data_IF_855955559570
#
_entry.id   IF_855955559570
#
_cell.length_a   1.000
_cell.length_b   1.000
_cell.length_c   1.000
_cell.angle_alpha   90.00
_cell.angle_beta   90.00
_cell.angle_gamma   90.00
#
_symmetry.space_group_name_H-M   'P 1'
#
loop_
_entity.id
_entity.type
_entity.pdbx_description
1 polymer ?
#
# COMPACT_ATOMS: atom_id res chain seq x y z
N UNK A 1 13.90 -5.30 -14.15
CA UNK A 1 13.34 -6.89 -14.11
C UNK A 1 12.01 -6.29 -13.26
N UNK A 2 10.56 -7.51 -12.97
CA UNK A 2 9.75 -6.99 -12.80
C UNK A 2 10.21 -7.86 -11.40
N UNK A 3 9.96 -7.47 -9.92
CA UNK A 3 10.46 -7.61 -8.60
C UNK A 3 9.26 -9.08 -8.84
N UNK A 4 9.95 -10.32 -8.65
CA UNK A 4 8.89 -11.52 -8.31
C UNK A 4 8.86 -11.42 -6.94
N UNK A 5 7.42 -11.47 -6.05
CA UNK A 5 7.10 -11.65 -4.95
C UNK A 5 7.43 -13.06 -4.59
N UNK A 6 7.73 -13.50 -3.57
CA UNK A 6 8.42 -14.74 -3.13
C UNK A 6 7.25 -15.24 -2.06
N UNK A 7 6.73 -16.54 -2.12
CA UNK A 7 5.72 -17.61 -1.62
C UNK A 7 6.92 -18.07 -0.85
N UNK A 8 6.60 -17.93 0.65
CA UNK A 8 6.80 -18.84 2.16
C UNK A 8 6.20 -19.73 2.29
N UNK A 9 6.96 -20.84 2.72
CA UNK A 9 6.14 -22.04 3.02
C UNK A 9 6.27 -22.08 4.81
N UNK A 10 5.14 -22.68 5.35
CA UNK A 10 5.26 -22.54 6.40
C UNK A 10 6.13 -22.72 7.81
N UNK A 11 7.16 -23.98 7.62
CA UNK A 11 8.50 -24.23 7.64
C UNK A 11 9.47 -22.76 7.70
N UNK A 12 9.33 -21.66 7.22
CA UNK A 12 9.84 -20.08 7.07
C UNK A 12 9.25 -19.39 8.07
N UNK A 13 8.00 -19.73 8.97
CA UNK A 13 7.91 -19.14 10.02
C UNK A 13 8.76 -19.08 11.62
N UNK A 14 9.34 -18.21 11.59
CA UNK A 14 9.82 -18.18 13.27
C UNK A 14 9.21 -17.51 14.32
N UNK A 15 9.89 -16.85 15.08
CA UNK A 15 8.83 -16.44 16.30
C UNK A 15 7.89 -15.36 15.99
N UNK A 16 6.49 -15.41 16.63
CA UNK A 16 5.28 -14.59 16.60
C UNK A 16 5.48 -13.70 17.47
N UNK A 17 6.17 -12.64 17.58
CA UNK A 17 6.45 -12.23 18.87
C UNK A 17 5.42 -11.22 19.65
N UNK A 18 4.47 -10.57 19.10
CA UNK A 18 3.20 -9.84 19.89
C UNK A 18 2.44 -9.05 18.54
N UNK A 19 0.95 -9.45 18.83
CA UNK A 19 0.11 -8.74 18.19
C UNK A 19 0.44 -6.81 18.29
N UNK A 20 0.55 -5.96 17.34
CA UNK A 20 0.56 -4.53 16.98
C UNK A 20 -1.13 -3.97 17.08
N UNK A 21 -1.52 -3.27 18.39
CA UNK A 21 -2.67 -3.04 17.60
C UNK A 21 -2.92 -2.00 16.86
N UNK A 22 -3.83 -2.18 16.43
CA UNK A 22 -4.37 -0.93 15.17
C UNK A 22 -6.24 -1.08 14.49
N UNK A 23 -6.61 -0.34 13.70
CA UNK A 23 -7.93 -0.29 13.67
C UNK A 23 -8.28 -1.09 12.06
N UNK A 24 -7.56 -1.67 11.67
CA UNK A 24 -7.85 -2.49 10.41
C UNK A 24 -7.29 -3.34 10.15
N UNK A 25 -6.36 -4.37 10.74
CA UNK A 25 -6.21 -5.71 10.66
C UNK A 25 -5.38 -6.07 11.73
N UNK A 26 -5.18 -7.83 11.84
CA UNK A 26 -3.96 -8.56 12.34
C UNK A 26 -2.89 -8.02 12.00
N UNK A 27 -2.44 -7.28 12.92
CA UNK A 27 -1.02 -6.99 12.66
C UNK A 27 0.13 -7.36 13.56
N UNK A 28 1.11 -8.28 13.49
CA UNK A 28 1.95 -8.29 14.18
C UNK A 28 3.65 -8.57 13.94
N UNK A 29 3.77 -8.09 14.97
CA UNK A 29 5.88 -8.28 14.74
C UNK A 29 6.72 -9.88 15.04
N UNK A 30 7.54 -10.14 14.26
CA UNK A 30 7.84 -11.34 13.96
C UNK A 30 9.21 -11.65 13.72
N UNK A 31 9.81 -12.65 13.46
CA UNK A 31 10.61 -13.26 13.01
C UNK A 31 10.52 -14.47 11.42
N UNK A 32 11.21 -14.05 10.32
CA UNK A 32 10.40 -15.42 9.57
C UNK A 32 12.03 -15.31 8.94
N UNK A 33 11.95 -16.84 8.07
CA UNK A 33 12.97 -16.73 7.56
C UNK A 33 13.05 -16.51 5.77
N UNK A 34 14.02 -16.04 5.45
CA UNK A 34 13.87 -15.67 3.85
C UNK A 34 13.90 -16.94 2.49
N UNK A 35 14.44 -16.87 1.31
CA UNK A 35 14.57 -17.89 0.69
C UNK A 35 15.90 -18.08 0.67
N UNK A 36 16.65 -17.89 1.08
CA UNK A 36 18.30 -18.40 1.62
C UNK A 36 18.26 -18.73 3.01
N UNK A 37 17.03 -18.95 3.80
CA UNK A 37 17.29 -19.29 5.23
C UNK A 37 17.75 -18.08 6.42
N UNK A 38 18.06 -16.98 5.99
CA UNK A 38 18.38 -16.21 6.57
C UNK A 38 17.45 -15.69 6.93
N UNK A 39 17.43 -15.29 9.00
CA UNK A 39 16.21 -14.66 9.75
C UNK A 39 15.95 -13.05 9.07
N UNK A 40 14.67 -12.84 9.27
CA UNK A 40 13.96 -11.17 9.05
C UNK A 40 13.01 -11.24 9.66
N UNK A 41 13.04 -9.41 10.94
CA UNK A 41 12.38 -9.02 11.81
C UNK A 41 11.36 -8.71 10.38
N UNK A 42 10.14 -8.63 10.43
CA UNK A 42 8.81 -8.42 9.74
C UNK A 42 7.98 -7.71 10.47
N UNK A 43 6.83 -6.51 9.49
CA UNK A 43 5.66 -7.13 10.51
C UNK A 43 4.82 -7.91 9.30
N UNK A 44 4.18 -9.15 10.07
CA UNK A 44 2.93 -9.44 9.47
C UNK A 44 1.45 -9.15 9.75
N UNK A 45 0.80 -9.58 8.55
CA UNK A 45 -0.50 -8.84 8.42
C UNK A 45 -1.50 -10.25 8.12
N UNK A 46 -2.30 -10.89 8.80
CA UNK A 46 -3.22 -11.90 8.36
C UNK A 46 -4.19 -11.37 8.25
N UNK A 47 -4.90 -11.54 7.00
CA UNK A 47 -6.58 -10.94 6.65
C UNK A 47 -7.60 -11.88 6.72
N UNK A 48 -8.75 -11.48 6.53
CA UNK A 48 -10.05 -12.66 6.82
C UNK A 48 -10.39 -13.22 5.12
N UNK A 49 -10.88 -14.29 5.18
CA UNK A 49 -10.46 -15.15 3.72
C UNK A 49 -11.43 -14.49 3.36
N UNK A 50 -12.47 -13.27 3.26
CA UNK A 50 -13.37 -12.44 2.34
C UNK A 50 -12.96 -10.99 2.39
N UNK A 51 -11.72 -10.78 2.98
CA UNK A 51 -10.61 -9.56 2.41
C UNK A 51 -9.85 -9.72 1.22
N UNK A 52 -9.63 -8.37 0.64
CA UNK A 52 -8.78 -8.29 -0.63
C UNK A 52 -7.82 -7.43 0.03
N UNK A 53 -7.38 -7.01 1.68
CA UNK A 53 -6.27 -6.70 1.67
C UNK A 53 -5.25 -7.32 1.53
N UNK A 54 -4.61 -8.71 1.74
CA UNK A 54 -3.92 -9.29 0.86
C UNK A 54 -3.36 -8.59 -0.22
N UNK A 55 -4.07 -8.84 -1.48
CA UNK A 55 -3.84 -8.72 -2.65
C UNK A 55 -3.15 -7.32 -2.74
N UNK A 56 -4.17 -6.17 -2.49
CA UNK A 56 -4.18 -4.77 -1.93
C UNK A 56 -2.67 -4.31 -1.43
N UNK A 57 -2.33 -5.22 -0.63
CA UNK A 57 -0.81 -5.14 -0.16
C UNK A 57 -0.10 -5.18 -0.93
N UNK A 58 -0.26 -6.33 -1.88
CA UNK A 58 0.76 -6.63 -3.06
C UNK A 58 0.75 -5.82 -4.22
N UNK A 59 -0.39 -5.05 -4.42
CA UNK A 59 -0.33 -4.23 -5.36
C UNK A 59 0.33 -3.30 -5.15
N UNK A 60 -0.15 -2.52 -3.67
CA UNK A 60 0.43 -1.14 -3.36
C UNK A 60 1.77 -1.26 -3.18
N UNK A 61 2.56 -2.30 -2.50
CA UNK A 61 3.87 -2.58 -2.95
C UNK A 61 4.88 -2.72 -3.67
N UNK A 62 3.98 -3.34 -4.90
CA UNK A 62 4.67 -3.62 -6.14
C UNK A 62 5.17 -2.05 -6.90
N UNK A 63 4.22 -1.25 -6.94
CA UNK A 63 4.05 0.09 -7.70
C UNK A 63 4.96 0.86 -6.81
N UNK A 64 5.24 0.66 -5.06
CA UNK A 64 6.25 1.39 -4.78
C UNK A 64 7.12 1.49 -4.78
N UNK A 65 7.79 -0.03 -4.75
CA UNK A 65 8.86 0.00 -5.46
C UNK A 65 9.29 0.31 -6.70
N UNK A 66 8.31 -0.16 -7.96
CA UNK A 66 8.51 0.33 -9.10
C UNK A 66 8.60 1.81 -9.61
N UNK A 67 7.89 2.67 -8.11
CA UNK A 67 7.71 4.19 -8.67
C UNK A 67 8.55 5.02 -8.09
N UNK A 68 9.84 4.49 -7.36
CA UNK A 68 10.83 4.68 -6.58
C UNK A 68 10.33 5.24 -5.48
N UNK A 69 8.78 5.21 -4.47
CA UNK A 69 8.33 5.31 -3.64
C UNK A 69 9.28 4.60 -2.24
N UNK A 70 10.12 5.01 -1.11
CA UNK A 70 10.64 4.45 -0.56
C UNK A 70 9.22 3.78 0.55
N UNK A 71 9.41 2.05 0.50
CA UNK A 71 8.84 1.40 1.09
C UNK A 71 9.97 0.37 1.67
N UNK A 72 9.40 -0.50 2.67
CA UNK A 72 9.98 -1.95 2.82
C UNK A 72 10.36 -2.27 1.89
N UNK A 73 11.63 -2.41 2.33
CA UNK A 73 13.03 -2.95 1.11
C UNK A 73 12.39 -4.62 0.21
N UNK A 74 11.70 -5.20 1.31
CA UNK A 74 11.35 -6.44 1.04
C UNK A 74 10.36 -7.22 1.57
N UNK A 75 9.31 -8.01 0.59
CA UNK A 75 8.42 -8.37 0.83
C UNK A 75 7.97 -9.44 0.69
N UNK A 76 7.14 -10.45 1.44
CA UNK A 76 6.81 -11.93 1.23
C UNK A 76 4.81 -12.12 1.11
N UNK A 77 4.37 -13.22 0.87
CA UNK A 77 3.18 -13.63 1.26
C UNK A 77 3.83 -15.33 1.84
N UNK A 78 3.71 -15.28 3.21
CA UNK A 78 3.94 -16.12 3.90
C UNK A 78 2.95 -17.15 4.64
N UNK A 79 2.69 -18.21 4.54
CA UNK A 79 1.85 -19.53 4.52
C UNK A 79 1.90 -19.65 5.89
N UNK A 80 1.07 -19.33 6.96
CA UNK A 80 1.11 -19.45 8.37
C UNK A 80 0.23 -20.57 8.42
N UNK A 81 0.13 -21.57 9.62
CA UNK A 81 -0.31 -22.57 10.52
C UNK A 81 -1.66 -21.43 10.90
N UNK A 82 -2.34 -22.59 11.55
CA UNK A 82 -3.49 -21.56 11.70
C UNK A 82 -3.05 -20.68 13.94
N UNK A 83 -2.70 -22.06 14.33
CA UNK A 83 -2.06 -22.42 15.50
C UNK A 83 -1.38 -20.66 16.06
N UNK A 84 -0.72 -20.61 15.16
CA UNK A 84 0.26 -18.95 15.18
C UNK A 84 -0.64 -18.10 15.42
N UNK A 85 -1.70 -17.80 14.39
CA UNK A 85 -2.38 -16.90 14.07
C UNK A 85 -3.15 -17.02 15.58
N UNK A 86 -3.97 -17.95 16.31
CA UNK A 86 -4.75 -18.03 16.85
C UNK A 86 -4.41 -18.25 18.42
N UNK A 87 -2.67 -18.19 18.75
CA UNK A 87 -1.82 -17.74 19.72
C UNK A 87 -1.77 -16.05 19.52
N UNK A 88 -1.61 -15.52 18.89
CA UNK A 88 -1.69 -14.38 18.57
C UNK A 88 -3.47 -13.43 18.46
N UNK A 89 -4.56 -14.20 18.02
CA UNK A 89 -5.61 -13.51 18.29
C UNK A 89 -6.51 -14.32 18.58
N UNK A 90 -6.67 -14.77 19.86
CA UNK A 90 -7.34 -16.24 20.19
C UNK A 90 -9.24 -16.21 20.39
N UNK A 91 -9.52 -14.73 19.81
CA UNK A 91 -10.66 -14.45 20.03
C UNK A 91 -11.31 -14.19 18.24
N UNK A 92 -10.16 -14.44 17.47
CA UNK A 92 -10.61 -14.77 16.06
C UNK A 92 -10.46 -15.97 15.52
N UNK A 93 -11.67 -16.47 14.71
CA UNK A 93 -11.82 -17.53 14.14
C UNK A 93 -10.95 -17.88 12.49
N UNK A 94 -9.95 -18.61 12.72
CA UNK A 94 -9.00 -18.31 11.63
C UNK A 94 -9.49 -20.23 10.90
N UNK A 95 -9.26 -20.20 9.44
CA UNK A 95 -9.28 -21.23 8.61
C UNK A 95 -8.47 -22.66 9.48
N UNK A 96 -9.01 -23.68 9.38
CA UNK A 96 -8.15 -24.90 9.61
C UNK A 96 -6.94 -25.38 8.97
N UNK A 97 -6.89 -24.55 7.80
CA UNK A 97 -6.17 -24.61 6.84
C UNK A 97 -4.43 -23.64 6.83
N UNK A 98 -3.52 -24.30 6.05
CA UNK A 98 -2.67 -22.60 5.80
C UNK A 98 -3.42 -21.31 5.63
N UNK A 99 -3.40 -20.28 6.36
CA UNK A 99 -3.55 -19.01 5.83
C UNK A 99 -2.53 -17.95 5.25
N UNK A 100 -2.44 -17.61 4.14
CA UNK A 100 -1.91 -16.56 3.28
C UNK A 100 -1.53 -15.53 4.14
N UNK A 101 -0.60 -14.93 4.39
CA UNK A 101 -0.16 -13.51 4.82
C UNK A 101 0.45 -13.05 4.62
N UNK A 102 0.40 -11.19 4.41
CA UNK A 102 1.48 -10.15 3.68
C UNK A 102 2.48 -10.03 4.66
N UNK A 103 3.79 -10.31 4.60
CA UNK A 103 4.72 -9.94 5.80
C UNK A 103 5.79 -8.70 4.77
N UNK A 104 5.96 -7.79 5.29
CA UNK A 104 7.24 -6.72 4.87
C UNK A 104 7.95 -6.85 5.56
N UNK A 105 9.40 -6.85 5.29
CA UNK A 105 10.75 -6.35 6.13
C UNK A 105 10.33 -4.93 7.21
N UNK A 106 11.37 -5.70 8.28
CA UNK A 106 10.78 -4.35 9.30
C UNK A 106 11.66 -3.33 8.67
N UNK A 107 11.58 -1.78 8.88
CA UNK A 107 12.29 -1.03 8.49
C UNK A 107 13.35 -0.75 9.67
N UNK A 108 14.63 -0.33 9.24
CA UNK A 108 15.86 -0.37 10.33
C UNK A 108 15.37 0.72 10.76
N UNK A 109 15.63 0.67 12.09
CA UNK A 109 15.31 2.34 13.01
C UNK A 109 17.48 2.45 12.43
N UNK A 110 17.77 3.25 11.55
CA UNK A 110 18.56 3.64 10.98
C UNK A 110 19.54 5.10 11.38
N UNK A 111 17.85 5.45 12.39
CA UNK A 111 18.55 6.47 13.45
C UNK A 111 17.49 6.74 14.41
N UNK A 112 17.81 7.69 15.65
CA UNK A 112 16.69 7.83 16.61
C UNK A 112 15.73 8.92 16.13
N UNK A 113 15.39 8.94 15.05
CA UNK A 113 13.80 9.42 14.43
C UNK A 113 13.04 8.80 13.92
N UNK A 114 13.26 7.40 13.82
CA UNK A 114 12.72 6.51 13.08
C UNK A 114 11.87 6.01 14.05
N UNK A 115 10.13 6.55 13.54
CA UNK A 115 9.36 6.19 14.66
C UNK A 115 8.04 5.89 13.93
N UNK A 116 7.16 5.59 13.92
CA UNK A 116 6.11 5.77 13.73
C UNK A 116 4.94 6.83 13.77
N UNK A 117 4.68 7.49 12.81
CA UNK A 117 4.29 8.94 12.54
C UNK A 117 2.59 9.82 13.64
N UNK A 118 2.99 10.08 14.45
CA UNK A 118 2.06 10.64 15.23
C UNK A 118 1.66 12.04 14.30
N UNK A 119 -0.35 11.97 14.61
CA UNK A 119 -0.35 13.38 13.83
C UNK A 119 0.05 14.61 14.72
N UNK A 120 0.86 15.57 14.22
CA UNK A 120 1.55 16.76 14.26
C UNK A 120 1.56 17.77 13.22
N UNK A 121 1.11 18.95 13.43
CA UNK A 121 1.63 20.03 12.31
C UNK A 121 2.77 19.78 11.98
N UNK A 122 4.12 19.75 13.14
CA UNK A 122 5.30 19.63 12.33
C UNK A 122 5.75 18.40 11.75
N UNK A 123 4.88 17.22 11.35
CA UNK A 123 4.97 16.31 11.04
C UNK A 123 4.69 16.49 9.40
N UNK A 124 3.82 16.88 9.51
CA UNK A 124 2.50 17.50 7.93
C UNK A 124 3.73 18.67 7.40
N UNK A 125 4.27 19.47 8.23
CA UNK A 125 4.83 20.12 7.38
C UNK A 125 6.40 19.35 6.59
N UNK A 126 6.48 18.41 7.46
CA UNK A 126 7.71 17.49 7.37
C UNK A 126 7.48 16.41 5.92
N UNK A 127 6.44 16.24 5.74
CA UNK A 127 5.70 15.83 5.06
C UNK A 127 5.37 16.13 3.97
N UNK A 128 5.21 17.18 3.77
CA UNK A 128 4.73 18.13 2.55
C UNK A 128 6.56 18.59 2.43
N UNK A 129 7.70 18.04 2.54
CA UNK A 129 9.08 18.37 2.28
C UNK A 129 9.87 17.04 1.95
N UNK A 130 9.04 16.59 1.80
CA UNK A 130 9.64 14.76 1.51
C UNK A 130 9.47 14.93 0.17
N UNK A 131 10.73 14.60 -1.00
CA UNK A 131 10.69 14.30 -1.98
C UNK A 131 9.62 13.75 -2.96
N UNK A 132 9.68 12.52 -2.51
CA UNK A 132 8.26 11.57 -3.15
C UNK A 132 6.82 11.62 -2.91
N UNK A 133 6.36 12.92 -2.01
CA UNK A 133 5.57 13.16 -1.26
C UNK A 133 3.86 12.97 -2.57
N UNK A 134 4.32 13.65 -3.60
CA UNK A 134 3.55 13.93 -4.42
C UNK A 134 3.35 12.93 -5.47
N UNK A 135 4.45 11.93 -5.26
CA UNK A 135 4.51 10.60 -6.02
C UNK A 135 3.74 9.48 -5.01
N UNK A 136 3.34 9.44 -3.69
CA UNK A 136 2.76 8.80 -3.30
C UNK A 136 1.19 9.65 -3.15
N UNK A 137 0.71 10.76 -3.50
CA UNK A 137 -0.34 11.64 -3.40
C UNK A 137 -0.93 10.58 -4.97
N UNK A 138 0.24 11.01 -6.03
CA UNK A 138 -0.47 10.24 -7.27
C UNK A 138 -0.99 9.14 -7.48
N UNK A 139 0.15 8.32 -6.44
CA UNK A 139 -0.32 6.52 -6.77
C UNK A 139 -1.58 6.21 -5.30
N UNK A 140 -1.81 7.16 -4.75
CA UNK A 140 -3.17 7.03 -3.62
C UNK A 140 -4.08 7.34 -4.31
N UNK A 141 -4.35 8.54 -5.43
CA UNK A 141 -5.18 8.78 -5.85
C UNK A 141 -5.36 7.84 -7.26
N UNK A 142 -4.73 7.35 -8.10
CA UNK A 142 -4.14 6.17 -8.57
C UNK A 142 -5.32 5.29 -8.34
N UNK A 143 -4.57 4.53 -7.06
CA UNK A 143 -5.00 3.09 -6.52
C UNK A 143 -6.68 3.54 -6.13
N UNK A 144 -7.13 4.83 -5.91
CA UNK A 144 -7.93 4.96 -4.95
C UNK A 144 -8.06 4.47 -3.32
N UNK A 145 -6.68 4.93 -2.63
CA UNK A 145 -6.51 4.59 -1.73
C UNK A 145 -7.54 5.31 -0.51
N UNK A 146 -8.25 4.55 0.34
CA UNK A 146 -9.27 4.90 1.16
C UNK A 146 -8.55 5.35 2.27
N UNK A 147 -7.59 5.08 2.80
CA UNK A 147 -6.61 5.25 4.73
C UNK A 147 -5.57 5.91 3.99
N UNK A 148 -4.83 6.76 3.03
CA UNK A 148 -3.45 7.41 2.80
C UNK A 148 -2.98 8.53 4.12
N UNK A 149 -3.67 7.77 5.75
CA UNK A 149 -3.46 8.60 6.45
C UNK A 149 -1.68 8.78 7.25
N UNK A 150 -1.96 9.24 8.25
CA UNK A 150 -0.12 10.14 8.50
C UNK A 150 0.16 8.43 9.30
N UNK A 151 -0.65 7.81 9.77
CA UNK A 151 -0.10 6.55 10.56
C UNK A 151 0.90 5.61 9.31
N UNK A 152 0.21 5.43 8.41
CA UNK A 152 0.51 4.93 6.85
C UNK A 152 1.89 5.41 6.38
N UNK A 153 2.87 5.65 6.86
CA UNK A 153 4.03 6.80 7.07
C UNK A 153 4.90 6.40 8.08
N UNK A 154 6.31 5.95 8.14
CA UNK A 154 7.23 5.94 8.88
C UNK A 154 8.10 6.50 8.42
N UNK A 155 8.73 7.35 9.43
CA UNK A 155 9.70 8.83 9.41
C UNK A 155 11.20 7.74 9.26
N UNK A 156 11.97 8.30 8.82
CA UNK A 156 13.47 7.51 8.29
C UNK A 156 14.64 8.68 9.01
N UNK A 157 13.61 10.38 8.87
CA UNK A 157 15.12 10.99 9.05
C UNK A 157 14.14 12.34 8.93
N UNK A 158 14.44 13.29 8.91
CA UNK A 158 13.91 14.58 8.67
C UNK A 158 13.64 14.73 7.15
N UNK A 159 12.21 14.86 7.05
CA UNK A 159 11.58 14.97 5.51
C UNK A 159 12.21 13.55 4.89
N UNK A 160 12.30 12.56 5.51
CA UNK A 160 12.54 11.41 4.63
C UNK A 160 11.24 10.45 4.98
N UNK A 161 10.98 9.86 4.57
CA UNK A 161 9.73 8.95 5.07
C UNK A 161 9.45 7.64 4.00
N UNK A 162 8.92 6.33 4.65
CA UNK A 162 8.38 5.39 3.86
C UNK A 162 7.50 5.07 3.84
N UNK A 163 6.77 4.97 2.91
CA UNK A 163 4.83 4.71 2.47
C UNK A 163 4.74 3.16 2.93
N UNK A 164 4.20 2.78 4.14
CA UNK A 164 3.83 1.72 4.29
C UNK A 164 2.24 1.27 3.86
N UNK A 165 1.37 0.23 4.33
CA UNK A 165 -0.20 -0.17 4.19
C UNK A 165 -1.12 0.25 3.18
N UNK A 166 -0.78 -0.67 2.15
CA UNK A 166 -1.84 -0.42 1.06
C UNK A 166 -3.29 -1.45 1.25
N UNK A 167 -3.21 -1.29 2.10
CA UNK A 167 -4.71 -2.72 2.80
C UNK A 167 -5.71 -1.49 1.90
N UNK A 168 -6.26 -0.56 2.18
CA UNK A 168 -7.24 0.27 1.44
C UNK A 168 -7.17 0.97 -0.14
N UNK A 169 -6.46 0.66 -0.89
CA UNK A 169 -6.65 0.42 -2.41
C UNK A 169 -7.93 0.22 -2.99
N UNK A 170 -8.37 0.83 -3.92
CA UNK A 170 -9.82 0.45 -4.44
C UNK A 170 -11.02 0.74 -3.81
N UNK A 171 -10.87 1.77 -3.25
CA UNK A 171 -11.80 2.20 -2.11
C UNK A 171 -11.64 1.32 -1.11
N UNK A 172 -10.95 0.38 -0.46
CA UNK A 172 -10.98 -0.54 0.66
C UNK A 172 -10.91 -1.83 0.92
N UNK A 173 -11.16 -2.55 1.58
CA UNK A 173 -10.78 -3.82 1.62
C UNK A 173 -11.59 -5.27 0.83
N UNK A 174 -13.13 -4.44 0.76
CA UNK A 174 -14.08 -5.51 0.36
C UNK A 174 -14.59 -4.92 -1.52
N UNK A 175 -13.85 -4.52 -1.93
CA UNK A 175 -14.37 -4.25 -3.54
C UNK A 175 -14.73 -5.39 -3.74
N UNK A 176 -15.65 -5.06 -4.98
CA UNK A 176 -16.04 -6.26 -6.30
C UNK A 176 -15.84 -5.68 -7.50
N UNK A 177 -15.91 -6.07 -8.47
CA UNK A 177 -15.86 -5.36 -10.12
C UNK A 177 -17.25 -4.18 -9.99
N UNK A 178 -18.04 -4.51 -9.78
CA UNK A 178 -19.47 -3.62 -9.43
C UNK A 178 -18.76 -2.25 -8.80
N UNK A 179 -18.85 -2.27 -7.95
CA UNK A 179 -17.63 -1.10 -6.95
C UNK A 179 -16.81 -0.41 -7.66
N UNK A 180 -15.94 -0.83 -7.88
CA UNK A 180 -14.78 -0.76 -8.41
C UNK A 180 -15.49 0.11 -10.43
N UNK A 181 -16.48 -0.52 -10.76
CA UNK A 181 -16.87 0.36 -11.81
C UNK A 181 -17.65 1.66 -11.07
N UNK A 182 -18.12 1.84 -10.00
CA UNK A 182 -18.85 3.03 -9.08
C UNK A 182 -17.55 3.94 -8.52
N UNK A 183 -16.65 3.53 -7.79
CA UNK A 183 -15.68 4.14 -7.48
C UNK A 183 -15.54 5.67 -7.89
N UNK A 184 -16.29 6.52 -7.40
CA UNK A 184 -15.77 8.18 -7.72
C UNK A 184 -14.64 8.88 -6.74
N UNK A 185 -15.64 9.29 -6.45
CA UNK A 185 -14.24 10.63 -5.41
C UNK A 185 -13.56 9.46 -4.10
N UNK A 186 -12.44 10.10 -4.05
CA UNK A 186 -11.94 9.34 -3.09
C UNK A 186 -11.15 10.23 -2.26
N UNK A 187 -10.96 10.40 -0.86
CA UNK A 187 -10.54 11.63 -0.26
C UNK A 187 -9.01 10.96 -0.02
N UNK A 188 -8.39 11.79 -0.78
CA UNK A 188 -6.82 11.82 -0.75
C UNK A 188 -6.27 12.20 0.95
N UNK A 189 -6.60 11.46 1.70
CA UNK A 189 -6.23 12.23 2.94
C UNK A 189 -4.73 12.55 2.91
N UNK A 190 -3.32 11.95 2.75
CA UNK A 190 -2.17 12.65 2.31
C UNK A 190 -1.66 14.12 1.67
N UNK A 191 -2.72 14.25 0.63
CA UNK A 191 -2.96 15.32 -0.32
C UNK A 191 -3.66 16.78 0.87
N UNK A 192 -4.70 16.12 1.59
CA UNK A 192 -4.93 17.29 2.62
C UNK A 192 -4.09 17.74 3.87
N UNK A 193 -3.69 16.00 4.48
CA UNK A 193 -2.32 16.25 5.34
C UNK A 193 -0.96 17.63 5.23
N UNK A 194 -0.93 18.08 3.69
CA UNK A 194 0.21 18.04 3.28
C UNK A 194 0.00 19.54 2.62
N UNK A 195 -1.75 20.31 3.09
CA UNK A 195 -1.86 21.51 2.44
C UNK A 195 -2.28 20.91 0.91
N UNK A 196 -2.20 20.39 0.24
CA UNK A 196 -2.61 20.39 -1.27
C UNK A 196 -3.92 20.15 -1.60
N UNK A 197 -4.80 19.93 -0.96
CA UNK A 197 -6.18 20.32 -0.74
C UNK A 197 -6.80 21.54 0.25
N UNK A 198 -7.43 22.65 0.14
CA UNK A 198 -7.68 23.40 0.69
C UNK A 198 -9.34 23.83 0.69
N UNK A 199 -10.60 23.62 1.18
CA UNK A 199 -11.72 23.73 0.95
C UNK A 199 -12.54 23.38 -0.07
N UNK A 200 -11.89 21.61 -0.57
CA UNK A 200 -12.43 21.28 -1.52
C UNK A 200 -11.77 21.54 -2.44
N UNK A 201 -10.68 22.14 -3.20
CA UNK A 201 -9.80 23.25 -4.55
C UNK A 201 -8.31 22.27 -4.14
N UNK A 202 -7.89 22.10 -4.73
CA UNK A 202 -6.61 21.90 -5.27
C UNK A 202 -6.09 22.86 -5.63
N UNK A 203 -4.72 22.74 -5.10
CA UNK A 203 -3.62 23.81 -5.28
C UNK A 203 -3.37 23.66 -6.70
N UNK A 204 -2.90 24.73 -7.44
CA UNK A 204 -2.44 24.55 -8.64
C UNK A 204 -0.88 24.22 -9.28
N UNK A 205 -0.55 24.66 -7.90
CA UNK A 205 1.17 24.02 -8.20
C UNK A 205 1.43 22.19 -7.70
N UNK A 206 0.43 22.37 -6.44
CA UNK A 206 0.53 20.94 -6.30
C UNK A 206 -0.55 20.10 -7.55
N UNK A 207 -1.35 19.94 -8.11
CA UNK A 207 -1.78 19.87 -9.51
C UNK A 207 -0.64 19.41 -10.30
N UNK A 208 0.09 20.75 -10.84
CA UNK A 208 1.38 20.13 -11.72
C UNK A 208 1.66 19.47 -11.25
N UNK A 209 2.38 19.55 -10.02
CA UNK A 209 3.90 18.64 -9.38
C UNK A 209 2.81 16.98 -8.95
N UNK A 210 1.95 16.66 -8.63
CA UNK A 210 1.18 15.24 -8.81
C UNK A 210 1.05 14.63 -10.11
N UNK A 211 0.30 15.48 -11.15
CA UNK A 211 0.13 14.95 -12.93
C UNK A 211 1.70 15.33 -13.49
N UNK A 212 2.71 15.44 -13.23
CA UNK A 212 4.01 15.21 -13.49
C UNK A 212 4.39 13.70 -13.19
N UNK A 213 3.82 13.24 -11.45
CA UNK A 213 4.48 12.02 -11.02
C UNK A 213 3.71 11.15 -11.68
N UNK A 214 2.24 11.04 -12.74
CA UNK A 214 1.59 10.18 -13.07
C UNK A 214 1.95 9.93 -14.58
N UNK A 215 3.26 11.09 -15.42
CA UNK A 215 3.32 10.28 -16.34
C UNK A 215 4.53 8.58 -16.43
N UNK A 216 5.00 8.25 -15.29
CA UNK A 216 5.38 6.78 -14.93
C UNK A 216 4.58 5.73 -14.98
N UNK A 217 3.14 6.21 -14.62
CA UNK A 217 2.01 5.53 -13.86
C UNK A 217 1.82 4.59 -15.21
N UNK A 218 1.40 4.62 -16.14
CA UNK A 218 1.63 3.68 -17.64
C UNK A 218 2.51 2.78 -17.56
N UNK A 219 3.59 3.25 -17.84
CA UNK A 219 5.14 2.54 -18.09
C UNK A 219 5.37 0.88 -16.90
N UNK A 220 4.67 1.73 -15.78
CA UNK A 220 4.59 0.77 -14.44
C UNK A 220 3.33 0.25 -14.31
N UNK A 221 2.58 -0.07 -15.03
CA UNK A 221 1.48 -0.73 -14.88
C UNK A 221 1.57 -2.10 -16.23
N UNK A 222 2.35 -1.43 -17.26
CA UNK A 222 2.88 -2.07 -18.64
C UNK A 222 4.06 -3.11 -17.97
N UNK A 223 4.87 -2.80 -17.23
CA UNK A 223 6.03 -3.28 -16.53
C UNK A 223 5.19 -4.57 -15.46
N UNK A 224 4.71 -4.20 -15.09
CA UNK A 224 4.11 -4.98 -13.52
C UNK A 224 3.10 -5.85 -14.07
N UNK A 225 1.88 -5.43 -15.32
CA UNK A 225 0.74 -5.88 -15.21
C UNK A 225 0.83 -7.95 -15.47
N UNK A 226 1.57 -8.37 -16.30
CA UNK A 226 1.46 -9.76 -15.72
C UNK A 226 1.97 -10.35 -14.68
N UNK A 227 2.73 -9.88 -13.81
CA UNK A 227 2.52 -10.11 -12.16
C UNK A 227 1.53 -10.03 -11.09
N UNK A 228 0.89 -8.57 -11.65
CA UNK A 228 -0.14 -7.95 -10.99
C UNK A 228 -1.58 -9.40 -11.67
N UNK A 229 -1.63 -9.20 -12.98
CA UNK A 229 -2.90 -10.04 -13.12
C UNK A 229 -2.41 -11.67 -12.30
N UNK A 230 -1.32 -12.04 -12.57
CA UNK A 230 -1.04 -13.28 -12.05
C UNK A 230 -1.89 -13.35 -10.19
N UNK A 231 -1.00 -12.09 -9.65
CA UNK A 231 -1.66 -11.99 -8.01
C UNK A 231 -2.91 -11.75 -7.93
N UNK A 232 -3.09 -11.46 -8.56
CA UNK A 232 -4.87 -10.99 -8.79
C UNK A 232 -6.28 -12.34 -9.58
N UNK A 233 -5.33 -12.89 -10.05
CA UNK A 233 -6.31 -14.31 -10.93
C UNK A 233 -5.96 -15.21 -9.51
N UNK A 234 -5.14 -15.45 -8.87
CA UNK A 234 -4.46 -16.13 -7.94
C UNK A 234 -5.83 -15.82 -6.35
N UNK A 235 -5.89 -14.83 -6.54
CA UNK A 235 -6.32 -14.46 -4.79
C UNK A 235 -7.88 -14.47 -5.04
N UNK A 236 -8.23 -13.29 -6.50
CA UNK A 236 -9.60 -12.94 -6.28
C UNK A 236 -10.21 -13.73 -7.27
N UNK A 237 -9.70 -14.92 -8.38
CA UNK A 237 -10.49 -15.28 -9.37
C UNK A 237 -10.57 -14.29 -10.85
N UNK A 238 -10.03 -15.22 -12.07
CA UNK A 238 -9.85 -14.62 -13.18
C UNK A 238 -10.95 -12.77 -13.38
N UNK A 239 -12.25 -13.46 -13.30
CA UNK A 239 -13.17 -12.23 -13.75
C UNK A 239 -13.08 -11.34 -12.89
N UNK A 240 -12.92 -10.82 -11.26
CA UNK A 240 -12.47 -9.94 -10.60
C UNK A 240 -11.47 -9.26 -10.94
N UNK A 241 -9.75 -10.31 -11.72
CA UNK A 241 -9.12 -9.66 -11.64
C UNK A 241 -8.84 -9.09 -13.01
N UNK A 242 -9.51 -8.87 -14.15
CA UNK A 242 -9.73 -8.15 -15.10
C UNK A 242 -10.13 -6.85 -14.62
N UNK A 243 -11.33 -6.97 -13.97
CA UNK A 243 -11.97 -5.79 -13.96
C UNK A 243 -11.31 -4.99 -12.89
N UNK A 244 -10.15 -5.65 -11.75
CA UNK A 244 -9.33 -5.01 -11.10
C UNK A 244 -8.60 -3.77 -12.14
N UNK A 245 -7.85 -4.90 -13.05
CA UNK A 245 -6.60 -4.17 -13.94
C UNK A 245 -6.93 -3.20 -15.08
N UNK A 246 -8.78 -3.42 -15.24
CA UNK A 246 -9.17 -2.24 -16.32
C UNK A 246 -9.13 -1.12 -15.13
N UNK A 247 -9.68 -1.23 -13.85
CA UNK A 247 -9.94 -0.19 -13.46
C UNK A 247 -8.45 0.67 -13.19
N UNK A 248 -7.39 -0.07 -12.85
CA UNK A 248 -5.96 0.32 -12.83
C UNK A 248 -5.68 0.88 -14.01
N UNK A 249 -5.68 0.45 -15.30
CA UNK A 249 -5.86 1.36 -16.72
C UNK A 249 -6.04 2.45 -16.78
N UNK A 250 -8.05 2.88 -16.81
CA UNK A 250 -8.89 3.59 -16.70
C UNK A 250 -8.25 5.11 -15.93
N UNK A 251 -7.43 4.68 -14.58
CA UNK A 251 -7.36 5.55 -13.84
C UNK A 251 -5.36 6.34 -14.17
N UNK A 252 -5.05 5.90 -15.28
CA UNK A 252 -3.18 6.07 -15.37
C UNK A 252 -3.92 7.53 -15.98
N UNK A 253 -2.66 8.61 -15.46
CA UNK A 253 -2.52 9.45 -15.82
C UNK A 253 -4.07 10.71 -15.44
N UNK A 254 -4.60 9.77 -13.87
CA UNK A 254 -5.63 10.51 -13.34
C UNK A 254 -6.80 11.23 -14.26
N UNK A 255 -7.42 10.53 -15.05
CA UNK A 255 -8.02 10.85 -16.27
C UNK A 255 -9.46 11.14 -14.98
N UNK A 256 -10.32 12.32 -15.17
CA UNK A 256 -11.56 12.15 -14.50
C UNK A 256 -11.35 12.31 -12.72
N UNK A 257 -10.12 12.87 -12.28
CA UNK A 257 -10.30 12.39 -10.99
C UNK A 257 -9.95 14.45 -10.93
N UNK A 258 -10.04 15.03 -9.80
CA UNK A 258 -9.97 16.29 -9.46
C UNK A 258 -8.60 16.87 -9.94
N UNK A 259 -7.53 15.94 -10.08
CA UNK A 259 -5.94 16.39 -10.18
C UNK A 259 -6.20 17.03 -11.90
N UNK A 260 -6.96 16.23 -12.38
CA UNK A 260 -6.86 16.45 -14.03
C UNK A 260 -7.93 17.37 -14.18
N UNK A 261 -7.75 19.07 -13.91
CA UNK A 261 -8.69 19.98 -14.38
C UNK A 261 -7.73 20.52 -15.93
N UNK A 262 -8.62 20.71 -17.24
CA UNK A 262 -7.64 21.45 -18.43
C UNK A 262 -7.30 22.81 -18.27
N UNK A 263 -8.01 23.57 -16.94
CA UNK A 263 -7.51 24.69 -16.69
C UNK A 263 -5.99 24.92 -16.05
N UNK A 264 -5.56 24.02 -15.67
CA UNK A 264 -3.83 24.24 -15.16
C UNK A 264 -3.22 24.45 -15.96
N UNK A 265 -3.89 23.54 -17.31
CA UNK A 265 -2.19 23.19 -18.23
C UNK A 265 -2.44 24.48 -19.46
N UNK A 266 -3.32 25.30 -19.05
CA UNK A 266 -3.34 26.63 -19.99
C UNK A 266 -2.48 27.77 -19.30
N UNK A 267 -2.06 27.40 -18.34
CA UNK A 267 -1.21 28.51 -17.63
C UNK A 267 0.60 28.48 -17.56
N UNK A 268 0.66 27.58 -18.39
CA UNK A 268 2.13 27.01 -18.78
C UNK A 268 2.37 27.58 -20.13
#
# INVERSE_FOLDING_TARGET
MTPALPVLPPRNVGILSRAVPGLSGFTAVGEIYDERLAPRTVYLKAFPATSRGLINEIIYWMLCEYLDITCPTAAWVILVEPHHLRSLWPNTRWPDGLTPCWATQEIANTGPETMPVTQSPLVAQELAKWPEVWNVIALHEWLANADGNMGNFVRLARRRFAAIDGAEIFGGQNWTGESLARIGYIHNKLAHIVGAIKDHQVDPSAALQVMNETRRHGHALLTLEQELLRWLSTLCGPTEAHLAADFLKQRVGLGNTRWHKQDYIKTL
#
